data_IF_440749000263
#
_entry.id   IF_440749000263
#
_cell.length_a   1.000
_cell.length_b   1.000
_cell.length_c   1.000
_cell.angle_alpha   90.00
_cell.angle_beta   90.00
_cell.angle_gamma   90.00
#
_symmetry.space_group_name_H-M   'P 1'
#
loop_
_entity.id
_entity.type
_entity.pdbx_description
1 polymer ?
#
# COMPACT_ATOMS: atom_id res chain seq x y z
N UNK A 1 16.67 3.70 -28.49
CA UNK A 1 15.54 4.21 -27.53
C UNK A 1 15.48 5.89 -28.15
N UNK A 2 14.16 5.79 -28.25
CA UNK A 2 14.06 7.27 -28.42
C UNK A 2 14.30 8.46 -27.99
N UNK A 3 14.32 9.90 -27.64
CA UNK A 3 14.57 10.53 -26.82
C UNK A 3 13.17 10.61 -26.04
N UNK A 4 12.35 10.30 -26.74
CA UNK A 4 10.65 10.34 -26.08
C UNK A 4 10.44 9.45 -24.47
N UNK A 5 11.17 8.35 -24.75
CA UNK A 5 11.23 7.06 -24.10
C UNK A 5 12.28 7.46 -22.69
N UNK A 6 13.41 8.09 -23.35
CA UNK A 6 14.13 8.43 -22.37
C UNK A 6 13.49 9.56 -21.46
N UNK A 7 12.92 10.20 -22.18
CA UNK A 7 12.00 11.61 -21.01
C UNK A 7 10.99 10.80 -19.99
N UNK A 8 10.17 9.82 -21.00
CA UNK A 8 9.32 8.85 -20.20
C UNK A 8 9.84 8.61 -18.43
N UNK A 9 10.95 8.05 -19.03
CA UNK A 9 11.54 7.11 -17.70
C UNK A 9 12.34 8.02 -17.04
N UNK A 10 12.75 9.13 -17.11
CA UNK A 10 13.40 10.31 -16.33
C UNK A 10 12.00 10.71 -15.61
N UNK A 11 10.90 11.46 -16.15
CA UNK A 11 9.66 11.71 -15.43
C UNK A 11 9.22 10.53 -14.85
N UNK A 12 9.25 9.18 -14.54
CA UNK A 12 8.65 7.88 -14.37
C UNK A 12 9.45 7.94 -12.77
N UNK A 13 11.18 7.84 -13.25
CA UNK A 13 11.84 7.42 -12.20
C UNK A 13 12.24 9.46 -11.08
N UNK A 14 11.88 9.86 -11.41
CA UNK A 14 11.52 11.41 -10.72
C UNK A 14 10.41 11.49 -10.21
N UNK A 15 8.97 10.92 -10.34
CA UNK A 15 7.87 10.67 -9.76
C UNK A 15 7.81 9.87 -8.49
N UNK A 16 8.59 8.64 -8.78
CA UNK A 16 8.89 7.60 -7.65
C UNK A 16 9.53 8.73 -6.75
N UNK A 17 11.05 9.11 -7.07
CA UNK A 17 12.08 9.54 -6.05
C UNK A 17 11.22 10.77 -5.41
N UNK A 18 10.53 11.50 -5.77
CA UNK A 18 9.73 12.37 -4.93
C UNK A 18 8.84 11.76 -4.18
N UNK A 19 7.70 10.68 -4.89
CA UNK A 19 6.76 9.98 -3.98
C UNK A 19 7.54 9.17 -2.80
N UNK A 20 8.66 8.43 -3.15
CA UNK A 20 9.88 7.43 -2.13
C UNK A 20 10.16 9.06 -1.11
N UNK A 21 10.29 10.23 -1.06
CA UNK A 21 10.48 10.78 -0.28
C UNK A 21 9.45 11.49 0.69
N UNK A 22 8.31 11.80 0.22
CA UNK A 22 7.07 12.35 0.84
C UNK A 22 6.29 11.33 1.80
N UNK A 23 6.41 10.18 1.59
CA UNK A 23 6.04 8.92 2.42
C UNK A 23 4.07 9.12 2.04
N UNK A 24 3.58 8.29 3.12
CA UNK A 24 2.68 7.56 3.43
C UNK A 24 1.45 8.03 2.09
N UNK A 25 0.31 9.06 2.51
CA UNK A 25 -0.40 9.44 1.32
C UNK A 25 -0.05 10.10 0.40
N UNK A 26 1.32 10.63 0.52
CA UNK A 26 2.08 11.47 -0.79
C UNK A 26 2.73 10.47 -1.99
N UNK A 27 2.97 9.07 -1.53
CA UNK A 27 3.46 8.59 -2.86
C UNK A 27 1.79 8.17 -3.58
N UNK A 28 0.99 8.60 -3.02
CA UNK A 28 -0.12 8.06 -3.90
C UNK A 28 -0.55 9.34 -4.77
N UNK A 29 -0.44 10.81 -4.06
CA UNK A 29 -0.57 12.22 -5.15
C UNK A 29 1.21 12.26 -6.05
N UNK A 30 2.44 11.66 -5.59
CA UNK A 30 3.26 11.64 -6.26
C UNK A 30 2.59 10.72 -7.81
N UNK A 31 2.32 9.93 -7.62
CA UNK A 31 2.30 8.69 -8.42
C UNK A 31 0.61 9.02 -9.55
N UNK A 32 -0.11 9.66 -9.22
CA UNK A 32 -1.09 10.24 -9.85
C UNK A 32 -0.49 11.47 -10.57
N UNK A 33 0.27 12.46 -10.03
CA UNK A 33 0.97 13.40 -11.09
C UNK A 33 1.43 13.00 -12.19
N UNK A 34 2.83 11.93 -11.23
CA UNK A 34 3.24 11.13 -12.66
C UNK A 34 2.73 10.17 -13.90
N UNK A 35 1.50 9.93 -13.09
CA UNK A 35 0.81 9.45 -14.44
C UNK A 35 -0.17 9.90 -15.54
N UNK A 36 -0.49 11.59 -15.08
CA UNK A 36 -1.18 12.52 -15.66
C UNK A 36 -0.07 13.25 -16.84
N UNK A 37 1.27 12.97 -16.02
CA UNK A 37 2.28 13.92 -17.26
C UNK A 37 2.55 13.05 -17.94
N UNK A 38 2.96 11.85 -18.34
CA UNK A 38 3.37 10.77 -18.67
C UNK A 38 2.13 10.34 -19.83
N UNK A 39 0.64 10.24 -19.70
CA UNK A 39 -0.46 10.66 -20.32
C UNK A 39 -0.68 11.73 -21.34
N UNK A 40 -0.22 12.92 -20.58
CA UNK A 40 -0.94 14.16 -21.17
C UNK A 40 0.02 14.96 -22.16
N UNK A 41 1.44 15.02 -21.32
CA UNK A 41 2.25 15.44 -22.00
C UNK A 41 3.36 14.67 -22.66
N UNK A 42 3.45 13.57 -22.14
CA UNK A 42 4.13 12.59 -23.20
C UNK A 42 3.58 11.73 -24.30
N UNK A 43 2.18 12.07 -24.37
CA UNK A 43 1.51 11.03 -25.24
C UNK A 43 1.37 9.76 -25.46
N UNK A 44 1.85 9.09 -23.89
CA UNK A 44 1.38 7.86 -23.36
C UNK A 44 0.42 7.48 -23.36
N UNK A 45 0.01 6.45 -24.19
CA UNK A 45 -1.30 5.62 -24.25
C UNK A 45 -1.43 5.08 -22.78
N UNK A 46 -2.76 5.40 -22.01
CA UNK A 46 -3.32 4.80 -20.88
C UNK A 46 -3.08 3.22 -21.39
N UNK A 47 -2.37 2.66 -20.12
CA UNK A 47 -2.78 1.06 -19.85
C UNK A 47 -3.96 0.46 -19.21
N UNK A 48 -4.28 -0.09 -19.07
CA UNK A 48 -5.56 -0.71 -18.54
C UNK A 48 -5.43 -0.94 -17.28
N UNK A 49 -7.05 0.16 -16.25
CA UNK A 49 -6.82 0.05 -15.12
C UNK A 49 -7.23 -0.30 -14.38
N UNK A 50 -6.54 -1.63 -12.95
CA UNK A 50 -6.55 -2.57 -12.22
C UNK A 50 -7.82 -2.14 -11.48
N UNK A 51 -9.12 -2.44 -11.92
CA UNK A 51 -10.03 -1.86 -11.02
C UNK A 51 -10.39 -2.99 -9.87
N UNK A 52 -10.07 -4.16 -10.45
CA UNK A 52 -10.07 -5.32 -9.44
C UNK A 52 -8.96 -5.54 -8.30
N UNK A 53 -7.89 -4.34 -8.44
CA UNK A 53 -6.67 -3.98 -7.40
C UNK A 53 -7.27 -2.77 -6.42
N UNK A 54 -7.92 -1.67 -7.04
CA UNK A 54 -8.39 -0.63 -6.35
C UNK A 54 -9.61 -1.02 -5.45
N UNK A 55 -10.56 -1.54 -5.54
CA UNK A 55 -11.53 -2.40 -5.21
C UNK A 55 -11.45 -3.39 -4.24
N UNK A 56 -10.61 -4.28 -4.33
CA UNK A 56 -9.84 -5.32 -3.39
C UNK A 56 -9.50 -4.40 -1.77
N UNK A 57 -8.51 -3.29 -2.11
CA UNK A 57 -8.20 -2.32 -1.42
C UNK A 57 -9.07 -1.86 -0.53
N UNK A 58 -9.86 -1.36 -1.12
CA UNK A 58 -11.16 -0.24 -0.59
C UNK A 58 -12.13 -0.97 0.20
N UNK A 59 -12.27 -2.50 -0.23
CA UNK A 59 -13.22 -3.70 0.61
C UNK A 59 -11.93 -3.39 2.08
N UNK A 60 -11.19 -3.82 1.52
CA UNK A 60 -10.49 -4.20 2.78
C UNK A 60 -10.46 -3.13 3.92
N UNK A 61 -10.20 -1.38 3.46
CA UNK A 61 -10.08 -0.50 4.03
C UNK A 61 -11.44 -0.38 5.01
N UNK A 62 -12.13 -0.88 4.13
CA UNK A 62 -13.99 -0.39 4.13
C UNK A 62 -14.40 -1.41 5.88
N UNK A 63 -13.67 -2.56 5.66
CA UNK A 63 -13.77 -3.65 6.68
C UNK A 63 -12.83 -3.41 8.04
N UNK A 64 -11.71 -2.74 7.35
CA UNK A 64 -10.73 -2.38 8.62
C UNK A 64 -11.26 -1.30 9.59
N UNK A 65 -11.66 -0.47 8.67
CA UNK A 65 -12.35 1.07 9.23
C UNK A 65 -13.67 0.49 10.53
N UNK A 66 -14.71 -0.41 9.89
CA UNK A 66 -15.51 -1.05 10.57
C UNK A 66 -15.27 -1.76 12.26
N UNK A 67 -14.42 -2.56 11.62
CA UNK A 67 -13.40 -3.10 13.19
C UNK A 67 -12.53 -2.20 14.12
N UNK A 68 -12.16 -1.41 13.45
CA UNK A 68 -11.24 -0.08 14.33
C UNK A 68 -12.62 0.47 14.98
N UNK A 69 -13.39 0.84 14.63
CA UNK A 69 -14.79 1.35 15.05
C UNK A 69 -15.43 0.76 16.31
N UNK A 70 -15.76 -0.48 15.76
CA UNK A 70 -16.51 -1.48 16.65
C UNK A 70 -15.05 -1.75 18.26
N UNK A 71 -13.95 -1.41 18.28
CA UNK A 71 -13.00 -1.64 19.39
C UNK A 71 -12.43 -3.20 18.45
N UNK A 72 -12.98 -4.00 17.59
CA UNK A 72 -12.46 -5.15 17.16
C UNK A 72 -11.01 -5.15 16.87
N UNK A 73 -10.04 -4.50 16.29
CA UNK A 73 -8.67 -4.75 16.40
C UNK A 73 -8.22 -4.67 17.62
N UNK A 74 -8.68 -3.97 18.54
CA UNK A 74 -8.07 -3.76 19.86
C UNK A 74 -8.14 -4.92 21.13
N UNK A 75 -9.49 -5.34 20.23
CA UNK A 75 -9.38 -6.59 21.07
C UNK A 75 -8.62 -8.13 20.69
N UNK A 76 -8.54 -8.10 19.43
CA UNK A 76 -7.10 -8.91 18.24
C UNK A 76 -6.02 -8.91 18.90
N UNK A 77 -5.67 -7.42 19.05
CA UNK A 77 -3.91 -7.21 19.64
C UNK A 77 -3.95 -7.80 20.92
N UNK A 78 -5.34 -7.51 22.03
CA UNK A 78 -4.94 -7.86 23.49
C UNK A 78 -4.98 -9.45 23.45
N UNK A 79 -6.04 -10.24 22.74
CA UNK A 79 -5.23 -11.49 22.51
C UNK A 79 -4.45 -12.13 22.46
N UNK A 80 -3.63 -11.53 20.68
CA UNK A 80 -2.25 -11.73 20.55
C UNK A 80 -1.31 -11.88 21.81
N UNK A 81 -1.55 -10.38 22.09
CA UNK A 81 -0.47 -10.07 23.43
C UNK A 81 -0.73 -11.22 24.36
N UNK A 82 -1.59 -11.78 24.69
CA UNK A 82 -1.42 -12.59 25.75
C UNK A 82 -1.04 -13.99 25.42
N UNK A 83 -0.95 -14.82 24.04
CA UNK A 83 -0.84 -15.51 23.55
C UNK A 83 0.67 -15.67 23.56
N UNK A 84 1.32 -14.56 22.95
CA UNK A 84 2.58 -14.07 22.98
C UNK A 84 3.31 -14.04 24.66
N UNK A 85 2.65 -13.56 25.01
CA UNK A 85 3.17 -13.37 26.60
C UNK A 85 3.57 -14.60 27.42
N UNK A 86 2.46 -15.50 26.98
CA UNK A 86 2.44 -16.84 27.71
C UNK A 86 3.69 -17.87 27.15
N UNK A 87 4.29 -17.83 26.37
CA UNK A 87 5.41 -18.28 25.83
C UNK A 87 6.35 -17.09 24.67
N UNK A 88 7.33 -16.33 25.52
CA UNK A 88 7.66 -15.94 25.15
C UNK A 88 8.97 -16.26 24.41
N UNK A 89 9.75 -17.45 24.92
CA UNK A 89 10.85 -18.25 23.98
C UNK A 89 10.37 -19.09 22.86
N UNK A 90 9.40 -18.73 22.20
CA UNK A 90 8.33 -19.69 21.14
C UNK A 90 8.27 -18.48 19.99
N UNK A 91 8.39 -16.80 20.52
CA UNK A 91 7.80 -15.54 20.18
C UNK A 91 8.41 -15.74 17.90
N UNK A 92 9.23 -16.25 18.04
CA UNK A 92 9.67 -16.28 16.39
C UNK A 92 8.70 -16.85 15.59
N UNK A 93 8.22 -18.07 16.24
CA UNK A 93 7.27 -18.63 15.35
C UNK A 93 5.47 -18.87 15.88
N UNK A 94 5.73 -17.96 17.41
CA UNK A 94 4.10 -17.59 17.56
C UNK A 94 3.76 -16.24 17.16
N UNK A 95 4.35 -14.96 16.46
CA UNK A 95 3.78 -14.33 16.30
C UNK A 95 3.47 -14.46 15.15
N UNK A 96 3.82 -14.82 13.77
CA UNK A 96 3.41 -14.99 12.70
C UNK A 96 1.85 -15.94 12.75
N UNK A 97 2.30 -17.34 13.45
CA UNK A 97 1.36 -18.25 13.46
C UNK A 97 -0.18 -17.63 14.01
N UNK A 98 0.29 -16.26 15.10
CA UNK A 98 -0.74 -15.83 15.71
C UNK A 98 -1.51 -14.09 14.71
N UNK A 99 -0.69 -13.77 14.28
CA UNK A 99 -1.34 -12.89 13.10
C UNK A 99 -1.41 -13.55 11.88
N UNK A 100 -1.57 -14.81 11.41
CA UNK A 100 -2.04 -15.49 10.40
C UNK A 100 -3.54 -16.22 10.60
N UNK A 101 -4.13 -16.41 11.98
CA UNK A 101 -4.83 -16.73 12.21
C UNK A 101 -6.10 -16.24 12.98
N UNK A 102 -5.58 -14.88 13.60
CA UNK A 102 -6.46 -13.90 13.98
C UNK A 102 -6.31 -12.86 12.59
#
# INVERSE_FOLDING_TARGET
MDIITVLQIVVLLGAIFLGVRMGGIGIGYAGGIGVLILGLCLDMKPGNIPWDVILIIASVISAISAMQLAGGLDYLVQVAERILRKNPKYINYLAPVVTYVL
#
